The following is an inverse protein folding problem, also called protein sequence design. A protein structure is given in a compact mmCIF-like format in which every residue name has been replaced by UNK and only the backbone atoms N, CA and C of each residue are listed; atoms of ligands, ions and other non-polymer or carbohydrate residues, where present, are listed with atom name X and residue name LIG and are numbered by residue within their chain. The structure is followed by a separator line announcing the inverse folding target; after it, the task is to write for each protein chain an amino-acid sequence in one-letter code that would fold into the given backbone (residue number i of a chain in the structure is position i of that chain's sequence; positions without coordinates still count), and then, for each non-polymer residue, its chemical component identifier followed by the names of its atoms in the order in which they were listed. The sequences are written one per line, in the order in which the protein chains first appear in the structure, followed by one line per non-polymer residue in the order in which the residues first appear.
data_IF_694021253640
#
_entry.id   IF_694021253640
#
_cell.length_a   1.000
_cell.length_b   1.000
_cell.length_c   1.000
_cell.angle_alpha   90.00
_cell.angle_beta   90.00
_cell.angle_gamma   90.00
#
_symmetry.space_group_name_H-M   'P 1'
#
loop_
_entity.id
_entity.type
_entity.pdbx_description
1 polymer ?
#
# COMPACT_ATOMS: atom_id res chain seq x y z
N UNK A 1 -12.60 -3.88 1.01
CA UNK A 1 -12.25 -2.56 0.72
C UNK A 1 -12.17 -2.58 -0.90
N UNK A 2 -11.08 -3.28 -1.11
CA UNK A 2 -10.55 -2.98 -2.48
C UNK A 2 -11.93 -3.01 -3.30
N UNK A 3 -12.66 -3.41 -3.53
CA UNK A 3 -13.65 -3.73 -4.87
C UNK A 3 -14.40 -2.49 -4.87
N UNK A 4 -14.70 -2.31 -3.19
CA UNK A 4 -15.74 -0.41 -3.23
C UNK A 4 -15.07 0.43 -3.45
N UNK A 5 -13.79 0.79 -2.99
CA UNK A 5 -12.70 1.40 -3.75
C UNK A 5 -12.77 1.20 -5.17
N UNK A 6 -12.49 0.30 -6.02
CA UNK A 6 -12.87 0.37 -7.29
C UNK A 6 -14.31 0.55 -8.18
N UNK A 7 -14.84 0.34 -7.44
CA UNK A 7 -16.58 0.59 -7.82
C UNK A 7 -16.33 2.37 -7.91
N UNK A 8 -16.13 3.35 -6.61
CA UNK A 8 -16.00 4.20 -6.48
C UNK A 8 -14.87 5.08 -7.87
N UNK A 9 -14.03 4.40 -7.50
CA UNK A 9 -13.07 5.24 -8.79
C UNK A 9 -14.04 4.86 -10.04
N UNK A 10 -14.15 4.00 -10.14
CA UNK A 10 -15.14 3.91 -11.91
C UNK A 10 -16.15 4.47 -12.24
N UNK A 11 -16.65 4.60 -11.02
CA UNK A 11 -18.57 5.53 -10.91
C UNK A 11 -18.26 6.48 -10.93
N UNK A 12 -17.25 6.82 -9.99
CA UNK A 12 -16.98 8.37 -9.64
C UNK A 12 -16.00 9.23 -11.60
N UNK A 13 -15.60 8.19 -12.09
CA UNK A 13 -15.08 9.19 -13.22
C UNK A 13 -16.45 9.56 -14.71
N UNK A 14 -17.18 8.48 -14.23
CA UNK A 14 -18.83 8.51 -15.16
C UNK A 14 -19.27 10.01 -14.54
N UNK A 15 -19.48 9.56 -13.24
CA UNK A 15 -20.43 10.79 -12.78
C UNK A 15 -20.00 12.05 -12.44
N UNK A 16 -18.50 12.31 -12.68
CA UNK A 16 -17.95 13.85 -12.60
C UNK A 16 -17.90 14.22 -14.28
N UNK A 17 -17.61 13.65 -15.40
CA UNK A 17 -17.61 13.53 -16.45
C UNK A 17 -19.00 13.70 -17.70
N UNK A 18 -19.80 13.33 -16.88
CA UNK A 18 -20.96 12.85 -17.72
C UNK A 18 -22.01 13.43 -17.76
N UNK A 19 -22.07 14.55 -17.04
CA UNK A 19 -23.02 16.16 -16.70
C UNK A 19 -23.53 16.64 -18.01
N UNK A 20 -24.53 16.18 -18.63
CA UNK A 20 -25.66 16.91 -19.52
C UNK A 20 -25.61 18.75 -19.11
N UNK A 21 -25.12 18.95 -20.43
CA UNK A 21 -25.11 20.35 -20.50
C UNK A 21 -27.07 21.29 -20.11
N UNK A 22 -27.75 20.44 -19.16
CA UNK A 22 -28.86 21.32 -18.33
C UNK A 22 -28.14 22.76 -17.25
N UNK A 23 -28.74 23.99 -17.20
CA UNK A 23 -28.01 25.07 -16.01
C UNK A 23 -28.20 24.41 -14.70
N UNK A 24 -26.99 24.27 -14.57
CA UNK A 24 -26.62 24.16 -12.73
C UNK A 24 -26.85 24.74 -12.22
N UNK A 25 -27.27 24.70 -10.87
CA UNK A 25 -27.35 25.92 -9.99
C UNK A 25 -25.67 26.30 -9.66
N UNK A 26 -25.59 27.05 -8.96
CA UNK A 26 -24.17 27.42 -8.11
C UNK A 26 -24.11 26.29 -7.41
N UNK A 27 -24.56 25.82 -6.00
CA UNK A 27 -24.95 25.15 -5.13
C UNK A 27 -24.00 23.48 -5.86
N UNK A 28 -24.70 23.22 -6.58
CA UNK A 28 -24.29 21.95 -7.34
C UNK A 28 -23.10 21.76 -8.02
N UNK A 29 -22.87 22.98 -8.67
CA UNK A 29 -21.59 23.11 -9.24
C UNK A 29 -20.51 23.10 -7.60
N UNK A 30 -20.57 23.61 -6.54
CA UNK A 30 -19.83 23.53 -5.32
C UNK A 30 -20.01 22.27 -5.13
N UNK A 31 -21.31 21.68 -4.92
CA UNK A 31 -20.87 19.87 -4.43
C UNK A 31 -19.69 19.59 -5.47
N UNK A 32 -20.19 19.39 -6.72
CA UNK A 32 -19.18 19.02 -7.84
C UNK A 32 -17.37 18.91 -7.25
N UNK A 33 -17.36 20.26 -7.15
CA UNK A 33 -16.02 20.76 -7.00
C UNK A 33 -15.46 19.73 -5.68
N UNK A 34 -16.21 19.95 -4.77
CA UNK A 34 -16.36 18.84 -3.41
C UNK A 34 -15.92 17.37 -3.66
N UNK A 35 -16.80 16.82 -4.69
CA UNK A 35 -16.76 15.73 -4.89
C UNK A 35 -15.51 15.35 -5.41
N UNK A 36 -15.25 16.34 -6.82
CA UNK A 36 -14.08 15.81 -7.41
C UNK A 36 -12.97 16.26 -7.14
N UNK A 37 -12.97 17.17 -5.62
CA UNK A 37 -11.31 16.89 -4.10
C UNK A 37 -11.33 16.17 -3.49
N UNK A 38 -12.52 15.10 -3.48
CA UNK A 38 -12.36 13.96 -2.55
C UNK A 38 -11.88 12.51 -3.16
N UNK A 39 -12.49 12.80 -4.55
CA UNK A 39 -12.09 11.65 -5.54
C UNK A 39 -10.77 11.90 -5.97
N UNK A 40 -10.21 13.23 -6.43
CA UNK A 40 -9.13 13.41 -6.70
C UNK A 40 -7.74 12.66 -5.35
N UNK A 41 -8.14 12.86 -3.89
CA UNK A 41 -7.69 12.25 -3.01
C UNK A 41 -7.16 10.79 -2.83
N UNK A 42 -8.82 10.40 -3.40
CA UNK A 42 -9.03 9.00 -3.46
C UNK A 42 -7.95 8.41 -4.59
N UNK A 43 -7.73 8.89 -5.19
CA UNK A 43 -7.10 8.25 -6.85
C UNK A 43 -5.53 8.54 -6.31
N UNK A 44 -4.87 9.53 -5.85
CA UNK A 44 -3.84 9.51 -5.48
C UNK A 44 -3.11 8.58 -4.37
N UNK A 45 -4.43 8.46 -3.01
CA UNK A 45 -4.01 7.53 -2.26
C UNK A 45 -4.05 6.05 -2.65
N UNK A 46 -4.50 5.49 -4.00
CA UNK A 46 -4.59 4.76 -4.97
C UNK A 46 -3.04 4.27 -5.35
N UNK A 47 -2.81 5.54 -6.06
CA UNK A 47 -1.21 5.40 -6.70
C UNK A 47 -0.37 5.24 -5.49
N UNK A 48 -0.41 5.94 -4.55
CA UNK A 48 0.59 5.72 -3.33
C UNK A 48 0.26 4.08 -2.99
N UNK A 49 -0.85 3.57 -2.56
CA UNK A 49 -0.70 1.92 -2.09
C UNK A 49 -0.84 1.03 -3.74
N UNK A 50 -0.27 1.46 -4.64
CA UNK A 50 -0.39 0.53 -6.18
C UNK A 50 1.69 0.76 -5.94
N UNK A 51 2.08 1.91 -5.32
CA UNK A 51 3.79 2.15 -5.79
C UNK A 51 4.43 1.35 -4.06
N UNK A 52 3.66 1.15 -3.37
CA UNK A 52 4.13 0.94 -1.97
C UNK A 52 3.74 -0.77 -2.36
N UNK A 53 2.91 -1.06 -2.51
CA UNK A 53 2.57 -2.71 -2.61
C UNK A 53 3.67 -3.22 -4.00
N UNK A 54 4.45 -2.65 -4.71
CA UNK A 54 5.28 -2.97 -5.69
C UNK A 54 6.72 -3.27 -4.93
N UNK A 55 7.05 -2.08 -4.54
CA UNK A 55 8.20 -1.75 -3.71
C UNK A 55 7.80 -2.98 -2.26
N UNK A 56 6.70 -3.44 -1.37
CA UNK A 56 6.49 -4.63 -0.71
C UNK A 56 6.67 -5.79 -1.26
N UNK A 57 6.71 -5.87 -2.60
CA UNK A 57 6.63 -7.19 -3.59
C UNK A 57 8.44 -7.52 -3.43
N UNK A 58 9.05 -6.35 -3.69
CA UNK A 58 10.58 -6.25 -3.71
C UNK A 58 11.28 -6.83 -2.48
N UNK A 59 10.80 -6.31 -1.35
CA UNK A 59 11.35 -6.43 -0.43
C UNK A 59 11.22 -8.27 0.25
N UNK A 60 9.68 -8.56 0.09
CA UNK A 60 9.42 -9.79 0.16
C UNK A 60 10.19 -10.72 -0.34
N UNK A 61 11.02 -11.00 -1.26
CA UNK A 61 11.75 -11.17 -2.47
C UNK A 61 12.78 -11.14 -1.69
N UNK A 62 13.28 -9.92 -1.30
CA UNK A 62 14.80 -10.10 -0.75
C UNK A 62 14.79 -10.78 1.06
N UNK A 63 13.78 -10.39 1.53
CA UNK A 63 13.57 -11.23 2.90
C UNK A 63 13.42 -12.31 2.86
N UNK A 64 13.33 -13.30 1.80
CA UNK A 64 13.02 -14.52 1.24
C UNK A 64 14.31 -15.22 1.06
N UNK A 65 14.71 -14.26 0.17
CA UNK A 65 16.31 -14.77 0.30
C UNK A 65 17.60 -14.79 1.27
N UNK A 66 17.47 -13.90 1.97
CA UNK A 66 18.29 -13.36 3.04
C UNK A 66 18.22 -14.42 4.14
N UNK A 67 16.61 -14.38 4.57
CA UNK A 67 16.30 -16.01 5.81
C UNK A 67 16.69 -17.36 5.81
N UNK A 68 16.61 -17.80 4.04
CA UNK A 68 17.03 -19.11 3.52
C UNK A 68 18.43 -18.97 3.93
N UNK A 69 18.93 -17.82 3.14
CA UNK A 69 20.80 -17.91 3.46
C UNK A 69 21.13 -17.75 4.87
N UNK A 70 20.42 -17.47 5.67
CA UNK A 70 20.77 -17.48 7.07
C UNK A 70 20.42 -18.47 7.38
N UNK A 71 19.34 -19.21 7.67
CA UNK A 71 19.26 -20.54 8.33
C UNK A 71 20.13 -21.43 7.58
N UNK A 72 20.21 -21.66 6.29
CA UNK A 72 21.45 -22.38 5.64
C UNK A 72 23.15 -22.21 6.44
N UNK A 73 23.36 -21.10 6.76
CA UNK A 73 24.76 -20.54 7.29
C UNK A 73 24.79 -21.21 8.70
N UNK A 74 23.62 -20.96 9.48
CA UNK A 74 23.59 -20.87 11.27
C UNK A 74 23.99 -22.34 11.23
N UNK A 75 23.35 -23.25 10.40
CA UNK A 75 23.15 -24.49 10.70
C UNK A 75 24.83 -25.05 10.31
N UNK A 76 25.61 -24.98 10.03
CA UNK A 76 27.29 -25.20 9.37
C UNK A 76 28.15 -24.73 9.88
N UNK A 77 28.25 -24.60 11.57
CA UNK A 77 29.86 -24.36 12.33
C UNK A 77 30.40 -25.81 12.36
N UNK A 78 31.00 -26.57 11.69
CA UNK A 78 31.43 -27.94 11.69
C UNK A 78 32.90 -27.61 11.52
N UNK A 79 33.51 -26.89 11.63
CA UNK A 79 35.00 -26.44 11.70
C UNK A 79 35.99 -26.94 13.23
N UNK A 80 36.72 -27.70 13.17
CA UNK A 80 37.27 -27.85 14.36
C UNK A 80 39.03 -27.20 14.56
N UNK A 81 38.84 -26.14 13.67
CA UNK A 81 39.67 -24.81 13.52
C UNK A 81 39.22 -23.53 14.11
N UNK A 82 39.62 -23.20 15.91
CA UNK A 82 39.41 -22.01 16.19
C UNK A 82 39.78 -20.50 15.51
N UNK A 83 40.57 -20.96 14.55
CA UNK A 83 40.79 -19.15 13.55
C UNK A 83 39.40 -18.69 12.67
N UNK A 84 38.87 -20.63 11.88
CA UNK A 84 37.92 -20.73 10.81
C UNK A 84 36.19 -20.27 11.44
N UNK A 85 36.39 -21.03 12.65
CA UNK A 85 35.58 -20.90 13.33
C UNK A 85 34.86 -19.13 13.79
N UNK A 86 36.16 -18.65 14.29
CA UNK A 86 35.90 -17.48 14.43
C UNK A 86 35.46 -16.51 13.28
N UNK A 87 36.12 -16.58 11.93
CA UNK A 87 35.75 -15.74 11.31
C UNK A 87 34.64 -16.36 10.74
N UNK A 88 33.61 -17.76 10.96
CA UNK A 88 32.58 -17.68 10.11
C UNK A 88 31.45 -17.50 11.09
N UNK A 89 31.59 -17.24 12.40
CA UNK A 89 31.08 -16.50 13.54
C UNK A 89 30.86 -15.20 13.04
N UNK A 90 31.79 -14.41 12.68
CA UNK A 90 31.74 -12.78 12.39
C UNK A 90 30.98 -12.69 10.80
N UNK A 91 31.06 -13.64 9.85
CA UNK A 91 30.49 -13.73 8.54
C UNK A 91 28.84 -14.06 8.79
N UNK A 92 28.74 -15.16 10.15
CA UNK A 92 27.11 -15.30 10.23
C UNK A 92 26.14 -14.57 10.73
N UNK A 93 27.13 -13.68 11.83
CA UNK A 93 26.18 -12.20 12.43
C UNK A 93 26.20 -10.97 11.63
N UNK A 94 26.90 -10.91 10.87
CA UNK A 94 26.79 -9.84 9.83
C UNK A 94 25.50 -10.26 8.69
N UNK A 95 25.46 -11.55 8.40
CA UNK A 95 24.27 -12.12 7.29
C UNK A 95 22.74 -11.86 8.57
N UNK A 96 22.82 -12.15 9.73
CA UNK A 96 22.01 -12.43 10.91
C UNK A 96 21.39 -10.74 10.61
N UNK A 97 22.57 -9.75 10.67
CA UNK A 97 22.33 -7.93 11.05
C UNK A 97 21.58 -8.06 9.73
N UNK A 98 22.17 -7.98 8.77
CA UNK A 98 21.30 -7.57 7.21
C UNK A 98 19.97 -8.42 7.15
N UNK A 99 19.89 -9.71 7.44
CA UNK A 99 18.76 -10.29 7.50
C UNK A 99 17.41 -9.59 8.60
N UNK A 100 17.75 -9.38 9.63
CA UNK A 100 17.13 -8.11 10.33
C UNK A 100 16.67 -7.15 10.11
N UNK A 101 17.58 -6.25 9.23
CA UNK A 101 17.36 -4.98 8.69
C UNK A 101 16.10 -5.36 7.32
N UNK A 102 16.27 -6.05 7.00
CA UNK A 102 15.26 -6.30 5.88
C UNK A 102 14.22 -6.88 6.00
N UNK A 103 13.86 -7.72 6.81
CA UNK A 103 12.76 -7.90 7.95
C UNK A 103 12.33 -6.62 8.25
N UNK A 104 12.51 -5.87 8.87
CA UNK A 104 12.20 -4.34 9.58
C UNK A 104 11.92 -3.77 8.47
N UNK A 105 12.53 -3.84 7.46
CA UNK A 105 12.22 -2.65 6.22
C UNK A 105 10.45 -3.06 6.04
N UNK A 106 10.42 -4.68 5.50
CA UNK A 106 9.08 -5.52 5.06
C UNK A 106 7.85 -5.03 5.89
N UNK A 107 8.43 -5.09 7.32
CA UNK A 107 7.33 -4.72 8.31
C UNK A 107 6.76 -3.30 8.44
N UNK A 108 7.89 -2.57 8.19
CA UNK A 108 7.25 -1.07 8.03
C UNK A 108 6.50 -0.48 6.69
N UNK A 109 6.86 -1.68 5.29
CA UNK A 109 6.46 -1.27 4.54
C UNK A 109 5.07 -1.85 4.42
N UNK A 110 4.50 -3.19 5.39
CA UNK A 110 3.47 -3.62 5.82
C UNK A 110 2.28 -2.85 6.09
N UNK A 111 3.25 -2.11 7.38
CA UNK A 111 2.45 -1.09 8.19
C UNK A 111 1.83 -0.16 7.40
N UNK A 112 2.72 0.41 6.36
CA UNK A 112 2.27 1.85 5.32
C UNK A 112 1.11 1.24 4.52
N UNK A 113 1.05 0.17 3.87
CA UNK A 113 -0.04 -0.50 3.24
C UNK A 113 -1.00 -0.49 3.97
N UNK A 114 -1.18 -1.01 5.65
CA UNK A 114 -2.62 -0.75 6.23
C UNK A 114 -2.85 0.61 6.27
N UNK A 115 -1.58 1.74 6.98
CA UNK A 115 -2.16 2.97 6.76
C UNK A 115 -2.70 3.49 5.67
N UNK A 116 -2.41 3.61 4.47
CA UNK A 116 -3.13 3.97 3.63
C UNK A 116 -4.03 3.17 2.78
N UNK A 117 -4.30 2.26 3.21
CA UNK A 117 -5.58 1.48 3.23
C UNK A 117 -6.56 1.90 4.21
N UNK A 118 -6.43 2.15 5.43
CA UNK A 118 -7.40 2.82 6.67
C UNK A 118 -7.62 4.38 5.97
N UNK A 119 -6.96 5.37 5.65
CA UNK A 119 -6.67 7.04 5.31
C UNK A 119 -7.90 6.45 3.94
N UNK A 120 -7.94 5.42 2.98
CA UNK A 120 -8.84 5.34 2.17
C UNK A 120 -10.29 4.76 2.13
N UNK A 121 -10.20 3.68 3.35
CA UNK A 121 -11.56 3.74 3.94
C UNK A 121 -12.59 5.13 4.50
N UNK A 122 -11.63 5.70 5.63
CA UNK A 122 -11.82 6.95 5.62
C UNK A 122 -12.95 7.97 4.85
N UNK A 123 -11.81 8.11 3.60
CA UNK A 123 -12.13 8.92 2.55
C UNK A 123 -13.12 8.06 1.58
N UNK A 124 -13.43 6.88 1.46
CA UNK A 124 -14.82 6.06 1.22
C UNK A 124 -15.91 6.65 2.07
N UNK A 125 -15.52 6.53 3.64
CA UNK A 125 -16.77 6.82 4.07
C UNK A 125 -17.61 8.06 3.96
N UNK A 126 -16.47 8.65 3.67
CA UNK A 126 -16.64 10.39 3.66
C UNK A 126 -17.67 10.48 2.35
N UNK A 127 -16.99 10.01 1.14
CA UNK A 127 -18.18 10.29 -0.39
C UNK A 127 -19.59 9.45 0.55
N UNK A 128 -19.72 8.06 0.97
CA UNK A 128 -20.59 7.51 1.71
C UNK A 128 -21.60 8.71 2.15
N UNK A 129 -21.12 9.52 2.95
CA UNK A 129 -21.84 10.56 4.23
C UNK A 129 -22.32 11.92 3.15
N UNK A 130 -22.05 12.12 1.90
CA UNK A 130 -22.25 13.25 1.36
C UNK A 130 -23.49 12.40 0.42
N UNK A 131 -23.76 11.27 0.79
CA UNK A 131 -25.21 10.49 -0.63
C UNK A 131 -24.39 10.69 -2.20
N UNK A 132 -23.35 10.85 -2.46
CA UNK A 132 -23.13 10.87 -3.75
C UNK A 132 -22.95 9.51 -4.14
N UNK A 133 -23.13 8.31 -3.32
CA UNK A 133 -22.85 7.17 -3.91
C UNK A 133 -24.54 7.22 -4.43
N UNK A 134 -25.34 7.54 -3.98
CA UNK A 134 -26.66 7.21 -4.11
C UNK A 134 -27.32 7.54 -5.67
N UNK A 135 -26.98 9.07 -5.65
CA UNK A 135 -27.07 9.55 -7.48
C UNK A 135 -26.40 9.11 -8.56
N UNK A 136 -24.98 8.03 -8.11
CA UNK A 136 -24.80 7.49 -9.63
C UNK A 136 -25.57 6.00 -9.09
N UNK A 137 -26.07 5.74 -8.77
CA UNK A 137 -26.61 4.41 -8.49
C UNK A 137 -28.65 4.85 -9.60
N UNK A 138 -28.96 5.66 -9.26
CA UNK A 138 -30.45 6.76 -9.55
C UNK A 138 -30.32 7.21 -11.14
N UNK A 139 -29.30 6.92 -11.76
CA UNK A 139 -29.05 6.78 -13.21
C UNK A 139 -28.72 6.05 -14.00
#
# INVERSE_FOLDING_TARGET
MIKKVFTILFFGAMGIFGTQLKAQTIEEIKQKQELFKIYSQLLDRSMDLAKERQNNVKLEAQVNSLNKKSDKKTDKFTSSDPQTTSADAKKTAKLLKETEAANRDLAKSNSKIKSIEAQMATIVSKMEKYNYVVEIKNK
#
